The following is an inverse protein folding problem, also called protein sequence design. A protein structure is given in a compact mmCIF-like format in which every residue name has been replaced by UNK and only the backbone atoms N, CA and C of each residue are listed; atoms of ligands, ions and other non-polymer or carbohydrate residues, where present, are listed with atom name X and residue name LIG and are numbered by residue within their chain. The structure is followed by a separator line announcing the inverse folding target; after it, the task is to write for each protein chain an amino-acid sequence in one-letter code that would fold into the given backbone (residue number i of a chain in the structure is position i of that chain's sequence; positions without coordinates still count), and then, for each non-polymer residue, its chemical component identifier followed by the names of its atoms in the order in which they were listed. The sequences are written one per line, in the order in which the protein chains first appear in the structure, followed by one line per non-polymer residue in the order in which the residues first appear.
data_IF_404853177152
#
_entry.id   IF_404853177152
#
_cell.length_a   1.000
_cell.length_b   1.000
_cell.length_c   1.000
_cell.angle_alpha   90.00
_cell.angle_beta   90.00
_cell.angle_gamma   90.00
#
_symmetry.space_group_name_H-M   'P 1'
#
loop_
_entity.id
_entity.type
_entity.pdbx_description
1 polymer ?
#
# COMPACT_ATOMS: atom_id res chain seq x y z
N UNK A 1 -5.23 17.95 -18.16
CA UNK A 1 -6.31 18.52 -17.60
C UNK A 1 -7.48 18.16 -17.93
N UNK A 2 -8.32 17.66 -19.15
CA UNK A 2 -9.87 17.38 -19.04
C UNK A 2 -9.99 15.82 -18.62
N UNK A 3 -8.67 14.72 -18.87
CA UNK A 3 -9.07 13.57 -18.40
C UNK A 3 -8.68 13.36 -17.06
N UNK A 4 -7.88 14.09 -16.03
CA UNK A 4 -7.29 13.97 -15.21
C UNK A 4 -8.78 13.77 -13.94
N UNK A 5 -9.45 15.44 -14.35
CA UNK A 5 -11.01 15.82 -13.48
C UNK A 5 -11.99 14.84 -14.15
N UNK A 6 -11.56 13.92 -14.94
CA UNK A 6 -12.96 13.04 -15.61
C UNK A 6 -12.60 11.59 -14.59
N UNK A 7 -11.77 10.96 -14.13
CA UNK A 7 -11.59 9.75 -13.31
C UNK A 7 -11.77 9.67 -12.06
N UNK A 8 -11.36 11.31 -11.69
CA UNK A 8 -12.01 11.15 -9.96
C UNK A 8 -13.15 11.48 -9.55
N UNK A 9 -14.11 12.01 -11.27
CA UNK A 9 -15.60 12.17 -11.09
C UNK A 9 -16.28 11.21 -11.67
N UNK A 10 -15.55 9.78 -12.40
CA UNK A 10 -16.00 8.60 -12.45
C UNK A 10 -15.98 7.86 -11.16
N UNK A 11 -14.90 7.40 -10.89
CA UNK A 11 -14.75 6.85 -9.53
C UNK A 11 -15.58 7.41 -8.52
N UNK A 12 -16.06 8.66 -8.31
CA UNK A 12 -16.63 9.09 -7.26
C UNK A 12 -18.35 8.29 -8.00
N UNK A 13 -18.63 8.26 -8.76
CA UNK A 13 -19.61 8.54 -9.77
C UNK A 13 -20.40 6.87 -9.86
N UNK A 14 -19.28 6.16 -9.97
CA UNK A 14 -19.64 4.33 -10.20
C UNK A 14 -19.40 3.52 -8.80
N UNK A 15 -18.26 4.66 -7.82
CA UNK A 15 -18.48 3.86 -6.44
C UNK A 15 -19.89 4.36 -5.43
N UNK A 16 -20.28 5.82 -5.93
CA UNK A 16 -22.02 6.10 -5.50
C UNK A 16 -22.94 5.19 -5.91
N UNK A 17 -22.99 4.41 -7.16
CA UNK A 17 -23.84 3.56 -7.49
C UNK A 17 -23.46 2.33 -6.96
N UNK A 18 -22.18 1.57 -6.30
CA UNK A 18 -22.23 0.64 -6.06
C UNK A 18 -22.36 0.61 -4.23
N UNK A 19 -22.63 2.04 -3.63
CA UNK A 19 -22.92 1.98 -2.29
C UNK A 19 -24.34 2.48 -2.44
N UNK A 20 -24.92 2.10 -3.46
CA UNK A 20 -26.32 2.19 -3.44
C UNK A 20 -27.02 3.96 -3.47
N UNK A 21 -26.23 5.07 -3.78
CA UNK A 21 -26.47 6.24 -3.50
C UNK A 21 -26.59 6.96 -4.66
N UNK A 22 -27.69 7.54 -4.75
CA UNK A 22 -28.06 8.52 -5.94
C UNK A 22 -27.46 10.44 -6.18
N UNK A 23 -27.16 10.04 -7.43
CA UNK A 23 -26.29 10.85 -8.12
C UNK A 23 -26.20 12.22 -7.39
N UNK A 24 -28.00 12.81 -7.42
CA UNK A 24 -28.19 14.36 -6.97
C UNK A 24 -27.75 14.38 -5.07
N UNK A 25 -28.28 13.04 -4.38
CA UNK A 25 -27.84 12.93 -2.93
C UNK A 25 -26.42 13.29 -2.51
N UNK A 26 -25.84 12.89 -3.20
CA UNK A 26 -23.68 12.93 -3.08
C UNK A 26 -23.59 14.86 -3.34
N UNK A 27 -24.17 15.59 -3.33
CA UNK A 27 -23.93 16.70 -3.58
C UNK A 27 -24.16 17.82 -1.88
N UNK A 28 -25.34 16.83 -1.34
CA UNK A 28 -26.13 17.94 -0.48
C UNK A 28 -25.39 17.45 1.09
N UNK A 29 -25.12 16.58 1.48
CA UNK A 29 -24.54 15.89 2.96
C UNK A 29 -23.28 15.62 2.78
N UNK A 30 -22.81 16.02 4.00
CA UNK A 30 -21.48 15.38 4.29
C UNK A 30 -21.20 14.14 4.83
N UNK A 31 -22.24 13.32 5.57
CA UNK A 31 -22.56 11.91 5.78
C UNK A 31 -22.45 11.53 4.32
N UNK A 32 -23.46 11.52 3.55
CA UNK A 32 -22.86 11.00 2.10
C UNK A 32 -22.03 10.67 1.57
N UNK A 33 -20.99 11.75 1.66
CA UNK A 33 -19.38 12.20 0.96
C UNK A 33 -18.44 11.56 1.49
N UNK A 34 -18.23 11.21 3.02
CA UNK A 34 -17.79 10.72 3.53
C UNK A 34 -18.11 9.26 3.83
N UNK A 35 -19.18 8.92 3.42
CA UNK A 35 -19.55 7.38 3.12
C UNK A 35 -19.04 6.55 2.00
N UNK A 36 -18.81 7.82 0.84
CA UNK A 36 -18.31 7.17 -0.41
C UNK A 36 -16.49 7.20 -0.53
N UNK A 37 -16.33 8.51 0.28
CA UNK A 37 -14.76 8.18 1.09
C UNK A 37 -14.57 7.27 1.47
N UNK A 38 -15.24 6.91 2.15
CA UNK A 38 -14.49 5.48 3.07
C UNK A 38 -14.85 4.15 2.55
N UNK A 39 -15.97 3.87 1.54
CA UNK A 39 -15.72 2.51 0.50
C UNK A 39 -14.63 2.93 -0.08
N UNK A 40 -14.56 3.95 -1.39
CA UNK A 40 -13.34 4.30 -1.79
C UNK A 40 -11.92 3.58 -0.86
N UNK A 41 -11.68 4.43 0.42
CA UNK A 41 -10.53 3.84 0.76
C UNK A 41 -10.70 2.29 1.09
N UNK A 42 -11.57 1.58 1.48
CA UNK A 42 -11.83 0.46 1.81
C UNK A 42 -11.43 -0.39 0.39
N UNK A 43 -11.91 -0.07 -0.67
CA UNK A 43 -11.72 -0.99 -1.80
C UNK A 43 -10.48 -0.76 -2.46
N UNK A 44 -9.84 0.72 -2.30
CA UNK A 44 -8.23 0.84 -2.29
C UNK A 44 -7.59 -0.18 -1.67
N UNK A 45 -7.73 -0.17 -0.16
CA UNK A 45 -7.11 -1.02 0.28
C UNK A 45 -6.49 -2.48 0.48
N UNK A 46 -8.36 -2.97 -0.35
CA UNK A 46 -8.57 -4.37 -0.19
C UNK A 46 -7.89 -4.52 -1.63
N UNK A 47 -7.69 -4.20 -2.41
CA UNK A 47 -6.84 -4.61 -3.70
C UNK A 47 -5.41 -4.48 -4.08
N UNK A 48 -5.31 -3.48 -2.57
CA UNK A 48 -3.66 -3.35 -2.35
C UNK A 48 -3.40 -4.88 -1.40
N UNK A 49 -4.19 -5.32 -0.95
CA UNK A 49 -4.29 -6.38 0.15
C UNK A 49 -4.24 -7.83 -1.06
N UNK A 50 -5.30 -8.19 -1.81
CA UNK A 50 -5.13 -8.97 -2.78
C UNK A 50 -3.93 -8.68 -3.73
N UNK A 51 -2.95 -7.69 -3.77
CA UNK A 51 -1.76 -7.29 -4.56
C UNK A 51 -0.54 -8.57 -3.76
N UNK A 52 -0.98 -7.50 -2.35
CA UNK A 52 0.16 -8.43 -1.51
C UNK A 52 0.47 -10.00 -1.28
N UNK A 53 -1.13 -10.39 -1.52
CA UNK A 53 -1.52 -11.59 -1.19
C UNK A 53 -1.23 -12.44 -2.23
N UNK A 54 -1.23 -11.93 -3.15
CA UNK A 54 -0.81 -13.15 -5.01
C UNK A 54 0.93 -12.59 -4.80
N UNK A 55 1.44 -12.07 -4.19
CA UNK A 55 2.80 -12.36 -3.92
C UNK A 55 2.86 -13.55 -3.43
N UNK A 56 2.75 -14.01 -2.40
CA UNK A 56 2.62 -15.23 -1.00
C UNK A 56 2.53 -16.57 -1.87
N UNK A 57 1.78 -16.28 -2.86
CA UNK A 57 1.60 -17.63 -3.95
C UNK A 57 3.06 -18.49 -4.26
N UNK A 58 4.40 -17.62 -4.63
CA UNK A 58 5.21 -17.83 -5.03
C UNK A 58 6.57 -16.36 -4.57
N UNK A 59 6.75 -16.76 -3.39
CA UNK A 59 7.85 -15.75 -3.05
C UNK A 59 9.48 -16.17 -3.86
N UNK A 60 10.54 -15.19 -4.00
CA UNK A 60 11.29 -15.00 -4.43
C UNK A 60 12.18 -15.86 -3.11
N UNK A 61 13.40 -16.72 -3.54
CA UNK A 61 14.41 -16.90 -2.70
C UNK A 61 15.29 -16.02 -2.14
N UNK A 62 15.40 -16.26 -0.40
CA UNK A 62 15.91 -15.06 0.10
C UNK A 62 15.43 -14.02 0.59
N UNK A 63 15.89 -13.31 1.80
CA UNK A 63 15.60 -12.67 2.70
C UNK A 63 15.47 -11.09 1.61
N UNK A 64 16.49 -10.86 1.46
CA UNK A 64 16.60 -9.47 0.47
C UNK A 64 15.64 -9.89 -1.26
N UNK A 65 15.51 -10.45 -1.66
CA UNK A 65 14.55 -11.00 -2.63
C UNK A 65 13.25 -10.74 -2.54
N UNK A 66 12.71 -10.90 -1.46
CA UNK A 66 11.39 -11.03 -0.38
C UNK A 66 11.37 -9.43 0.11
N UNK A 67 12.00 -8.57 0.15
CA UNK A 67 11.62 -7.72 0.46
C UNK A 67 11.82 -6.29 -0.68
N UNK A 68 12.25 -6.59 -1.41
CA UNK A 68 12.50 -6.44 -2.86
C UNK A 68 10.91 -6.07 -3.77
N UNK A 69 10.66 -7.14 -3.51
CA UNK A 69 9.30 -7.58 -4.20
C UNK A 69 8.49 -7.04 -4.01
N UNK A 70 8.00 -6.62 -2.40
CA UNK A 70 7.25 -6.09 -1.77
C UNK A 70 7.43 -4.50 -2.22
N UNK A 71 8.31 -3.98 -1.94
CA UNK A 71 8.62 -2.86 -2.12
C UNK A 71 8.10 -2.63 -3.50
N UNK A 72 8.16 -3.17 -4.43
CA UNK A 72 8.17 -3.06 -6.01
C UNK A 72 6.71 -3.05 -6.44
N UNK A 73 6.44 -4.15 -5.98
CA UNK A 73 4.49 -4.12 -5.75
C UNK A 73 3.77 -3.28 -5.00
N UNK A 74 4.34 -3.08 -4.03
CA UNK A 74 3.55 -1.49 -3.27
C UNK A 74 4.06 -0.31 -4.10
N UNK A 75 4.93 -0.24 -4.46
CA UNK A 75 5.42 1.14 -5.42
C UNK A 75 4.96 1.30 -6.59
N UNK A 76 4.77 -0.19 -7.46
CA UNK A 76 4.21 -0.24 -8.61
C UNK A 76 2.29 0.36 -8.24
N UNK A 77 1.56 -0.11 -7.62
CA UNK A 77 0.38 -0.48 -6.98
C UNK A 77 0.34 1.53 -6.65
N UNK A 78 1.38 1.69 -6.13
CA UNK A 78 1.07 3.28 -5.82
C UNK A 78 0.74 4.45 -7.05
N UNK A 79 2.33 4.23 -8.16
CA UNK A 79 2.12 5.13 -9.11
C UNK A 79 1.50 5.26 -10.14
N UNK A 80 0.56 3.98 -9.82
CA UNK A 80 -0.32 3.75 -11.20
C UNK A 80 -1.91 4.63 -11.29
N UNK A 81 -2.17 5.12 -9.89
CA UNK A 81 -3.35 5.94 -9.60
C UNK A 81 -2.94 7.23 -7.90
N UNK A 82 -2.55 8.14 -9.10
CA UNK A 82 -2.46 9.48 -8.24
C UNK A 82 -4.10 9.66 -6.84
N UNK A 83 -5.19 9.29 -7.28
CA UNK A 83 -5.81 9.42 -6.39
C UNK A 83 -6.23 8.79 -5.39
N UNK A 84 -5.70 7.23 -6.00
CA UNK A 84 -5.78 5.95 -5.29
C UNK A 84 -4.57 6.39 -3.84
N UNK A 85 -3.45 6.49 -4.10
CA UNK A 85 -2.12 6.55 -3.63
C UNK A 85 -2.52 7.71 -2.15
N UNK A 86 -3.41 9.17 -3.14
CA UNK A 86 -3.39 10.17 -1.63
C UNK A 86 -4.93 9.44 -0.68
N UNK A 87 -5.78 8.84 -1.42
CA UNK A 87 -6.96 8.19 -0.60
C UNK A 87 -6.03 7.71 0.93
N UNK A 88 -4.80 6.61 0.17
CA UNK A 88 -4.44 5.42 1.24
C UNK A 88 -3.65 5.80 2.07
N UNK A 89 -2.51 6.85 1.70
CA UNK A 89 -1.39 7.56 1.81
C UNK A 89 -1.12 8.91 2.69
N UNK A 90 -2.43 9.50 2.19
CA UNK A 90 -2.39 10.98 2.36
C UNK A 90 -3.30 11.67 3.70
N UNK A 91 -3.40 12.66 4.27
CA UNK A 91 -5.11 13.40 4.59
C UNK A 91 -5.04 14.66 3.81
N UNK A 92 -5.36 14.16 2.27
CA UNK A 92 -6.27 15.34 1.82
C UNK A 92 -7.42 15.65 2.10
N UNK A 93 -7.84 14.89 2.67
CA UNK A 93 -9.57 15.36 2.45
C UNK A 93 -10.17 15.55 4.03
N UNK A 94 -10.42 17.05 4.04
CA UNK A 94 -10.44 17.52 5.53
C UNK A 94 -11.74 16.94 6.19
N UNK A 95 -12.09 16.78 7.04
CA UNK A 95 -13.06 16.11 8.35
C UNK A 95 -13.57 14.69 7.44
N UNK A 96 -12.48 13.96 6.74
CA UNK A 96 -12.26 12.59 6.51
C UNK A 96 -11.85 11.91 7.50
N UNK A 97 -12.42 10.55 8.16
CA UNK A 97 -11.51 9.40 8.72
C UNK A 97 -12.13 8.17 8.14
N UNK A 98 -11.41 7.17 7.68
CA UNK A 98 -12.11 6.49 7.48
C UNK A 98 -12.69 5.11 8.43
N UNK A 99 -14.08 4.69 8.27
CA UNK A 99 -14.43 4.07 9.69
C UNK A 99 -13.01 2.68 9.98
N UNK A 100 -13.51 1.96 10.94
CA UNK A 100 -13.08 1.25 11.40
C UNK A 100 -13.10 -0.26 10.20
N UNK A 101 -14.02 -0.50 10.01
CA UNK A 101 -14.63 -1.64 8.61
C UNK A 101 -13.80 -1.11 7.25
N UNK A 102 -13.69 0.31 7.16
CA UNK A 102 -13.06 0.69 5.99
C UNK A 102 -11.55 0.60 6.27
N UNK A 103 -11.05 0.51 7.44
CA UNK A 103 -9.82 0.58 7.56
C UNK A 103 -9.02 -0.66 7.98
N UNK A 104 -9.68 -2.06 8.23
CA UNK A 104 -9.57 -2.89 8.14
C UNK A 104 -8.53 -3.78 7.53
N UNK A 105 -8.65 -3.63 6.24
CA UNK A 105 -7.64 -4.30 5.14
C UNK A 105 -7.01 -3.41 5.16
N UNK A 106 -6.68 -2.38 5.38
CA UNK A 106 -4.57 -1.50 5.81
C UNK A 106 -4.25 -2.03 6.67
N UNK A 107 -5.38 -2.58 8.02
CA UNK A 107 -4.22 -3.34 8.99
C UNK A 107 -3.47 -5.05 8.48
N UNK A 108 -4.58 -5.58 7.75
CA UNK A 108 -4.19 -6.82 7.11
C UNK A 108 -3.13 -6.84 6.38
N UNK A 109 -3.22 -5.69 5.68
CA UNK A 109 -1.53 -4.99 5.00
C UNK A 109 -0.29 -5.20 5.60
N UNK A 110 -0.37 -4.80 6.39
CA UNK A 110 0.67 -4.11 7.47
C UNK A 110 0.90 -5.01 8.65
N UNK A 111 -0.12 -6.08 8.70
CA UNK A 111 0.24 -7.51 9.16
C UNK A 111 1.12 -8.00 9.04
N UNK A 112 -0.01 -8.62 7.44
CA UNK A 112 1.09 -9.08 6.17
C UNK A 112 2.10 -8.95 6.63
N UNK A 113 3.12 -7.79 5.87
CA UNK A 113 4.41 -7.01 6.21
C UNK A 113 5.21 -7.53 7.23
N UNK A 114 4.77 -7.44 8.64
CA UNK A 114 5.54 -7.53 9.69
C UNK A 114 5.38 -9.43 9.98
N UNK A 115 4.49 -9.85 9.67
CA UNK A 115 4.86 -11.27 9.30
C UNK A 115 5.82 -11.88 8.50
N UNK A 116 5.96 -10.94 6.85
CA UNK A 116 6.83 -11.59 6.51
C UNK A 116 8.41 -10.86 6.87
N UNK A 117 8.43 -9.84 7.32
CA UNK A 117 9.55 -9.54 8.21
C UNK A 117 10.48 -9.91 9.11
N UNK A 118 9.21 -10.57 10.23
CA UNK A 118 9.71 -11.20 11.34
C UNK A 118 10.12 -12.87 10.58
N UNK A 119 9.70 -13.49 9.32
CA UNK A 119 10.30 -14.50 9.03
C UNK A 119 11.57 -14.43 8.25
N UNK A 120 12.40 -13.62 8.24
CA UNK A 120 13.90 -12.80 7.55
C UNK A 120 14.31 -12.02 8.30
N UNK A 121 14.00 -12.07 9.96
CA UNK A 121 15.06 -11.82 11.20
C UNK A 121 14.46 -10.04 11.25
N UNK A 122 13.89 -9.28 10.43
CA UNK A 122 13.25 -7.78 11.00
C UNK A 122 11.95 -7.64 11.48
N UNK A 123 12.53 -7.62 13.07
CA UNK A 123 11.29 -7.55 14.05
C UNK A 123 10.77 -6.13 15.07
N UNK A 124 12.18 -5.56 14.77
CA UNK A 124 11.24 -3.75 15.27
C UNK A 124 10.55 -3.27 14.41
N UNK A 125 9.63 -2.90 15.37
CA UNK A 125 8.73 -1.88 15.25
C UNK A 125 9.09 -0.65 14.20
N UNK A 126 10.21 -0.16 14.78
CA UNK A 126 10.96 1.08 14.33
C UNK A 126 11.83 0.66 12.48
N UNK A 127 12.27 -0.43 12.52
CA UNK A 127 12.38 -0.98 11.07
C UNK A 127 11.14 -1.66 9.83
N UNK A 128 10.04 -1.36 10.36
CA UNK A 128 8.93 -1.56 9.91
C UNK A 128 8.47 -0.17 9.34
N UNK A 129 8.65 0.51 10.30
CA UNK A 129 7.99 2.11 10.48
C UNK A 129 9.54 2.83 9.30
N UNK A 130 10.36 2.76 9.03
CA UNK A 130 11.37 3.23 8.27
C UNK A 130 11.24 2.78 6.98
N UNK A 131 10.72 0.99 6.73
CA UNK A 131 10.53 0.96 5.89
C UNK A 131 9.27 0.78 4.68
N UNK A 132 8.02 1.14 5.97
CA UNK A 132 6.98 1.82 5.05
C UNK A 132 7.35 3.59 4.68
N UNK A 133 8.07 4.28 5.78
CA UNK A 133 8.32 5.59 4.91
C UNK A 133 9.48 5.50 3.96
N UNK A 134 10.30 4.85 3.68
CA UNK A 134 11.08 4.75 2.67
C UNK A 134 10.31 4.42 1.30
N UNK A 135 9.48 3.24 1.21
CA UNK A 135 8.78 3.22 0.08
C UNK A 135 7.61 4.00 -0.32
N UNK A 136 7.03 4.33 0.43
CA UNK A 136 5.83 5.58 0.62
C UNK A 136 6.40 6.83 0.11
N UNK A 137 7.67 7.28 0.50
CA UNK A 137 8.38 8.18 -0.08
C UNK A 137 8.62 8.42 -1.11
N UNK A 138 8.89 7.29 -1.54
CA UNK A 138 10.00 6.98 -2.66
C UNK A 138 8.37 6.93 -4.04
N UNK A 139 7.14 6.29 -3.85
CA UNK A 139 6.06 6.55 -4.55
C UNK A 139 5.27 8.11 -4.45
N UNK A 140 5.35 8.72 -3.23
CA UNK A 140 4.90 9.89 -3.23
C UNK A 140 5.94 10.96 -4.19
N UNK A 141 7.33 10.68 -4.26
CA UNK A 141 8.32 11.75 -4.88
C UNK A 141 7.87 11.06 -6.30
N UNK A 142 7.81 9.96 -6.71
CA UNK A 142 7.65 9.92 -8.36
C UNK A 142 6.43 10.64 -8.82
N UNK A 143 5.10 10.34 -8.00
CA UNK A 143 4.19 10.71 -7.99
C UNK A 143 4.26 12.71 -8.51
N UNK A 144 4.68 12.76 -7.15
CA UNK A 144 4.56 14.37 -7.43
C UNK A 144 6.15 15.26 -8.57
N UNK A 145 7.02 14.42 -8.79
CA UNK A 145 8.02 14.98 -9.74
C UNK A 145 8.64 14.44 -10.91
N UNK A 146 7.80 13.01 -10.90
CA UNK A 146 8.36 12.24 -12.36
C UNK A 146 7.03 11.49 -12.77
N UNK A 147 5.60 12.61 -12.86
CA UNK A 147 4.51 11.29 -13.25
C UNK A 147 4.22 10.36 -14.51
N UNK A 148 4.39 9.16 -14.70
CA UNK A 148 4.63 8.49 -15.87
C UNK A 148 5.99 8.22 -15.86
N UNK A 149 7.03 8.62 -15.21
CA UNK A 149 8.21 8.18 -15.62
C UNK A 149 9.01 7.42 -14.74
N UNK A 150 10.01 7.21 -14.59
CA UNK A 150 11.12 5.67 -13.95
C UNK A 150 12.09 6.41 -12.79
N UNK A 151 11.94 7.63 -12.72
CA UNK A 151 13.21 8.25 -12.12
C UNK A 151 13.51 7.66 -10.98
N UNK A 152 12.34 7.75 -9.93
CA UNK A 152 12.42 6.61 -8.58
C UNK A 152 11.83 5.27 -8.63
N UNK A 153 11.43 4.72 -9.87
CA UNK A 153 11.21 3.37 -9.62
C UNK A 153 12.52 2.30 -9.90
N UNK A 154 13.22 3.05 -11.13
CA UNK A 154 14.98 2.68 -11.26
C UNK A 154 15.27 2.55 -9.89
N UNK A 155 15.66 3.44 -8.66
CA UNK A 155 16.25 3.70 -7.43
C UNK A 155 15.07 2.49 -6.41
N UNK A 156 14.24 1.99 -6.28
CA UNK A 156 13.64 1.43 -5.34
C UNK A 156 14.67 0.51 -4.89
N UNK A 157 15.24 -0.95 -5.56
CA UNK A 157 15.55 -1.57 -4.90
C UNK A 157 16.91 -0.94 -4.35
N UNK A 158 17.81 -0.11 -4.79
CA UNK A 158 19.08 0.48 -4.10
C UNK A 158 18.35 1.17 -2.83
N UNK A 159 17.41 1.80 -2.67
CA UNK A 159 16.88 2.09 -1.21
C UNK A 159 16.32 1.23 -0.20
N UNK A 160 15.74 0.06 -1.15
CA UNK A 160 15.41 -1.04 -0.18
C UNK A 160 17.17 -1.90 0.37
N UNK A 161 17.99 -1.96 -0.78
CA UNK A 161 19.12 -2.79 -0.19
C UNK A 161 19.90 -1.54 0.61
N UNK A 162 20.03 -0.19 1.01
CA UNK A 162 20.06 0.73 1.78
C UNK A 162 19.90 0.62 3.03
N UNK A 163 18.37 0.44 3.07
CA UNK A 163 17.34 -0.53 4.12
C UNK A 163 17.59 -1.49 5.00
N UNK A 164 18.47 -2.28 4.22
CA UNK A 164 18.16 -4.57 4.16
C UNK A 164 20.08 -3.80 5.31
N UNK A 165 20.91 -3.39 5.16
CA UNK A 165 22.13 -2.99 4.97
C UNK A 165 22.15 -2.48 6.53
N UNK A 166 21.61 -1.83 6.85
CA UNK A 166 20.99 -0.94 7.95
C UNK A 166 20.47 -1.68 8.85
N UNK A 167 19.22 -2.07 8.90
CA UNK A 167 18.77 -3.51 9.64
C UNK A 167 19.46 -4.85 9.68
N UNK A 168 20.60 -4.94 9.06
CA UNK A 168 21.80 -5.93 9.48
C UNK A 168 21.42 -7.14 8.77
N UNK A 169 20.42 -7.47 7.36
CA UNK A 169 20.34 -8.33 6.50
C UNK A 169 21.15 -8.85 5.76
N UNK A 170 22.11 -9.80 5.94
CA UNK A 170 22.77 -10.40 4.77
C UNK A 170 22.57 -10.59 3.65
N UNK A 171 23.43 -10.01 2.44
CA UNK A 171 23.87 -10.89 1.18
C UNK A 171 22.94 -12.07 0.49
N UNK A 172 22.90 -13.10 1.38
CA UNK A 172 22.68 -14.69 1.55
C UNK A 172 21.64 -15.08 2.48
N UNK A 173 21.05 -14.76 3.43
CA UNK A 173 20.09 -14.86 4.12
C UNK A 173 18.93 -15.47 3.78
N UNK A 174 18.88 -16.74 3.95
CA UNK A 174 17.80 -17.75 3.82
C UNK A 174 16.59 -16.94 4.53
N UNK A 175 15.38 -17.69 3.79
CA UNK A 175 14.24 -17.54 3.85
C UNK A 175 14.33 -18.39 5.56
N UNK A 176 13.46 -17.84 6.75
CA UNK A 176 13.30 -18.87 7.67
C UNK A 176 11.78 -18.92 7.88
N UNK A 177 12.03 -21.10 7.81
CA UNK A 177 10.95 -21.39 7.76
C UNK A 177 10.61 -21.38 8.85
N UNK A 178 9.21 -21.37 9.70
CA UNK A 178 8.69 -21.60 11.10
C UNK A 178 8.94 -23.32 10.91
N UNK A 179 9.72 -23.79 11.85
CA UNK A 179 9.77 -25.24 12.84
C UNK A 179 8.36 -25.63 13.17
N UNK A 180 7.94 -26.96 12.73
CA UNK A 180 6.97 -27.13 13.18
C UNK A 180 7.33 -28.17 14.55
N UNK A 181 7.29 -26.80 15.47
CA UNK A 181 7.92 -27.19 17.15
C UNK A 181 6.20 -28.17 17.61
N UNK A 182 6.01 -29.33 17.26
CA UNK A 182 5.33 -30.39 17.76
C UNK A 182 6.05 -31.34 18.61
N UNK A 183 6.18 -31.18 20.16
CA UNK A 183 6.41 -32.11 20.68
C UNK A 183 5.54 -33.09 21.94
N UNK A 184 5.25 -33.89 22.72
CA UNK A 184 6.62 -34.60 22.46
C UNK A 184 6.06 -36.34 21.67
#
# INVERSE_FOLDING_TARGET
MAREQGLAQLTLRDVAARVGMKAPSLYSHVDSKNAIYDAMFAQAWTECLEVMLSLDERPPTGARGTVRLYARAYFDFCVTDLARFQLMNQRTIPGFTPSPEAYAPAVLVLDGLRERFAAIGITDREDIDLYVAVVGGMADAQLANDPGGDRWARLVDRAIDMYLDDVGIPTDAPVTTAQEDTPP
#
